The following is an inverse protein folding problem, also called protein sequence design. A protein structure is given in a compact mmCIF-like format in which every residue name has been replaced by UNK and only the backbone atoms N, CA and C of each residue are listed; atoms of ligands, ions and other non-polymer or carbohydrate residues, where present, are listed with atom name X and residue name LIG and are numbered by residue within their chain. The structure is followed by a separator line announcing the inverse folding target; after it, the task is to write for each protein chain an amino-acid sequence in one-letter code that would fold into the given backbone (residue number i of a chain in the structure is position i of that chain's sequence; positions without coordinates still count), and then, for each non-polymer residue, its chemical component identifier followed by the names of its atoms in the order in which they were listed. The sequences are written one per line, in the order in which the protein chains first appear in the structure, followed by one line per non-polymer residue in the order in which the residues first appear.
data_IF_368741733169
#
_entry.id   IF_368741733169
#
_cell.length_a   1.000
_cell.length_b   1.000
_cell.length_c   1.000
_cell.angle_alpha   90.00
_cell.angle_beta   90.00
_cell.angle_gamma   90.00
#
_symmetry.space_group_name_H-M   'P 1'
#
loop_
_entity.id
_entity.type
_entity.pdbx_description
1 polymer ?
#
# COMPACT_ATOMS: atom_id res chain seq x y z
N UNK A 1 -19.14 14.85 -17.57
CA UNK A 1 -19.81 15.52 -15.77
C UNK A 1 -18.77 16.80 -15.80
N UNK A 2 -19.48 17.75 -15.18
CA UNK A 2 -18.65 18.68 -14.64
C UNK A 2 -19.03 18.76 -13.09
N UNK A 3 -17.61 18.55 -12.56
CA UNK A 3 -17.66 18.77 -10.83
C UNK A 3 -17.30 20.46 -10.35
N UNK A 4 -18.41 20.97 -9.23
CA UNK A 4 -18.40 21.95 -9.14
C UNK A 4 -18.06 22.19 -7.36
N UNK A 5 -16.88 22.76 -6.99
CA UNK A 5 -16.78 22.80 -5.50
C UNK A 5 -16.72 23.84 -4.88
N UNK A 6 -17.44 24.46 -3.93
CA UNK A 6 -17.76 25.51 -3.44
C UNK A 6 -15.90 26.24 -2.97
N UNK A 7 -15.18 27.05 -2.79
CA UNK A 7 -14.43 27.52 -1.91
C UNK A 7 -14.26 27.17 -0.79
N UNK A 8 -15.51 27.43 0.03
CA UNK A 8 -15.51 27.28 1.53
C UNK A 8 -15.67 25.76 1.84
N UNK A 9 -16.21 24.88 0.86
CA UNK A 9 -15.86 23.31 1.23
C UNK A 9 -14.55 22.44 0.95
N UNK A 10 -13.96 23.53 0.89
CA UNK A 10 -12.56 22.70 0.49
C UNK A 10 -11.99 23.04 2.21
N UNK A 11 -11.29 22.00 3.10
CA UNK A 11 -10.75 21.54 4.17
C UNK A 11 -9.29 21.93 4.32
N UNK A 12 -8.76 21.12 3.29
CA UNK A 12 -7.59 20.69 3.08
C UNK A 12 -6.57 20.65 0.90
N UNK A 13 -5.39 21.40 1.34
CA UNK A 13 -4.98 20.83 -0.48
C UNK A 13 -3.86 20.25 0.27
N UNK A 14 -3.39 19.23 -0.51
CA UNK A 14 -1.99 18.62 -0.38
C UNK A 14 -1.24 18.66 -2.18
N UNK A 15 0.11 18.78 -1.88
CA UNK A 15 0.57 18.30 -3.31
C UNK A 15 1.04 16.85 -3.25
N UNK A 16 0.41 16.18 -3.97
CA UNK A 16 0.90 14.86 -4.72
C UNK A 16 1.53 14.75 -5.39
N UNK A 17 1.90 13.49 -6.20
CA UNK A 17 2.34 12.61 -7.34
C UNK A 17 1.75 12.00 -7.71
N UNK A 18 1.93 12.04 -9.51
CA UNK A 18 1.38 10.96 -10.07
C UNK A 18 2.37 10.49 -10.96
N UNK A 19 2.41 8.92 -10.94
CA UNK A 19 3.53 8.36 -12.01
C UNK A 19 4.89 8.83 -11.71
N UNK A 20 5.05 8.99 -10.09
CA UNK A 20 6.33 10.00 -9.87
C UNK A 20 6.36 10.72 -10.10
N UNK A 21 5.86 11.57 -11.03
CA UNK A 21 5.86 13.18 -10.98
C UNK A 21 5.42 13.92 -10.12
N UNK A 22 5.82 15.36 -9.49
CA UNK A 22 5.22 16.42 -8.49
C UNK A 22 3.94 16.70 -9.61
N UNK A 23 3.69 16.09 -9.92
CA UNK A 23 2.10 17.20 -10.84
C UNK A 23 1.31 17.33 -10.04
N UNK A 24 0.27 16.18 -9.00
CA UNK A 24 -0.79 16.01 -8.69
C UNK A 24 -1.04 17.48 -7.45
N UNK A 25 -2.79 17.54 -7.26
CA UNK A 25 -2.88 18.40 -6.15
C UNK A 25 -4.37 17.09 -5.68
N UNK A 26 -4.42 16.99 -4.56
CA UNK A 26 -5.27 16.65 -4.10
C UNK A 26 -6.36 17.34 -2.84
N UNK A 27 -7.33 17.69 -3.29
CA UNK A 27 -8.37 18.77 -2.39
C UNK A 27 -9.26 17.81 -1.45
N UNK A 28 -9.62 17.81 -0.04
CA UNK A 28 -9.84 17.58 0.63
C UNK A 28 -11.36 18.36 1.04
N UNK A 29 -12.45 18.18 0.44
CA UNK A 29 -13.46 18.85 1.00
C UNK A 29 -14.56 18.39 2.41
N UNK A 30 -15.61 19.07 3.33
CA UNK A 30 -15.83 18.88 4.28
C UNK A 30 -17.20 18.08 4.23
N UNK A 31 -17.20 17.66 3.01
CA UNK A 31 -18.00 16.38 2.90
C UNK A 31 -17.25 15.00 3.03
N UNK A 32 -16.01 15.41 3.63
CA UNK A 32 -14.77 14.05 3.56
C UNK A 32 -14.47 13.48 2.37
N UNK A 33 -14.94 13.88 0.97
CA UNK A 33 -14.61 13.50 -0.33
C UNK A 33 -13.37 14.11 -0.44
N UNK A 34 -12.26 13.36 -1.25
CA UNK A 34 -11.03 13.91 -1.64
C UNK A 34 -10.88 13.47 -3.22
N UNK A 35 -10.50 15.12 -4.01
CA UNK A 35 -10.30 14.93 -5.31
C UNK A 35 -8.83 14.76 -6.26
N UNK A 36 -8.02 13.97 -6.53
CA UNK A 36 -7.27 13.98 -7.31
C UNK A 36 -7.11 14.34 -8.67
N UNK A 37 -5.86 16.35 -8.83
CA UNK A 37 -6.01 16.53 -9.76
C UNK A 37 -5.07 16.52 -10.45
N UNK A 38 -4.75 15.83 -11.66
CA UNK A 38 -3.25 16.16 -12.50
C UNK A 38 -2.78 16.83 -13.33
N UNK A 39 -1.72 17.53 -13.35
CA UNK A 39 -1.62 18.64 -14.17
C UNK A 39 -0.46 18.38 -15.14
N UNK A 40 -0.22 19.79 -15.84
CA UNK A 40 1.43 19.54 -16.99
C UNK A 40 2.28 20.25 -15.60
N UNK A 41 3.37 19.55 -15.47
CA UNK A 41 4.65 20.05 -14.85
C UNK A 41 4.41 21.55 -15.03
N UNK A 42 4.51 22.15 -15.29
CA UNK A 42 4.48 23.72 -15.37
C UNK A 42 3.47 24.62 -14.53
N UNK A 43 2.07 24.01 -14.48
CA UNK A 43 1.08 24.47 -14.12
C UNK A 43 0.76 23.63 -12.56
N UNK A 44 0.93 23.15 -11.93
CA UNK A 44 0.36 22.81 -10.56
C UNK A 44 0.70 23.62 -9.70
N UNK A 45 2.13 24.04 -9.82
CA UNK A 45 2.32 25.23 -8.30
C UNK A 45 1.71 26.29 -8.61
N UNK A 46 1.54 27.19 -9.34
CA UNK A 46 0.54 28.09 -9.74
C UNK A 46 -0.60 27.77 -9.39
N UNK A 47 -1.39 26.66 -9.33
CA UNK A 47 -3.00 26.27 -9.28
C UNK A 47 -2.94 26.24 -7.73
N UNK A 48 -1.79 25.51 -6.99
CA UNK A 48 -1.82 25.15 -5.83
C UNK A 48 -1.67 26.58 -5.32
N UNK A 49 -0.25 27.67 -5.31
CA UNK A 49 -0.90 29.09 -4.98
C UNK A 49 -1.86 29.55 -4.66
N UNK A 50 -2.63 29.72 -6.13
CA UNK A 50 -3.95 30.12 -6.36
C UNK A 50 -4.79 29.83 -5.12
N UNK A 51 -4.96 28.77 -5.31
CA UNK A 51 -6.01 28.07 -4.07
C UNK A 51 -5.49 28.40 -2.54
N UNK A 52 -4.53 28.16 -2.00
CA UNK A 52 -3.74 28.59 -1.00
C UNK A 52 -4.02 30.28 -0.41
N UNK A 53 -4.26 30.98 -1.53
CA UNK A 53 -4.47 32.51 -1.89
C UNK A 53 -5.80 33.46 -1.49
N UNK A 54 -6.52 32.17 -1.62
CA UNK A 54 -7.89 32.63 -1.54
C UNK A 54 -8.52 31.96 -0.35
N UNK A 55 -8.06 31.52 0.22
CA UNK A 55 -8.61 31.06 1.59
C UNK A 55 -7.34 30.95 2.85
N UNK A 56 -7.22 32.07 3.34
CA UNK A 56 -5.99 32.36 4.31
C UNK A 56 -6.10 31.77 5.59
N UNK A 57 -7.17 31.13 5.99
CA UNK A 57 -7.31 29.98 6.60
C UNK A 57 -6.50 28.49 6.82
N UNK A 58 -6.05 28.63 5.25
CA UNK A 58 -5.14 26.91 4.99
C UNK A 58 -3.65 27.80 5.07
N UNK A 59 -3.22 28.91 6.09
CA UNK A 59 -2.12 29.02 6.19
C UNK A 59 -1.81 28.79 7.81
N UNK A 60 -3.24 28.76 8.61
CA UNK A 60 -3.16 28.53 9.61
C UNK A 60 -3.53 26.88 10.06
N UNK A 61 -4.32 26.18 9.51
CA UNK A 61 -4.82 24.82 9.54
C UNK A 61 -3.47 23.99 9.86
N UNK A 62 -3.44 23.14 11.16
CA UNK A 62 -2.63 22.13 11.35
C UNK A 62 -2.10 20.88 10.25
N UNK A 63 -3.13 21.14 9.22
CA UNK A 63 -2.72 20.07 8.41
C UNK A 63 -2.23 20.51 6.72
N UNK A 64 -2.24 21.51 7.10
CA UNK A 64 -2.19 22.32 5.31
C UNK A 64 -0.87 22.11 4.93
N UNK A 65 -0.65 21.79 3.44
CA UNK A 65 0.05 22.00 2.59
C UNK A 65 1.24 22.91 2.54
N UNK A 66 0.94 23.78 3.63
CA UNK A 66 2.38 24.70 4.30
C UNK A 66 2.99 24.79 4.72
N UNK A 67 2.46 23.48 5.62
CA UNK A 67 2.84 23.42 7.19
C UNK A 67 4.21 22.25 6.93
N UNK A 68 5.23 22.73 7.82
CA UNK A 68 6.79 21.76 7.24
C UNK A 68 6.09 20.34 7.99
N UNK A 69 6.43 19.28 6.83
CA UNK A 69 5.75 17.51 6.83
C UNK A 69 6.60 17.50 8.40
N UNK A 70 7.94 18.20 8.62
CA UNK A 70 8.73 17.75 9.63
C UNK A 70 7.98 17.76 10.64
N UNK A 71 7.25 19.02 11.49
CA UNK A 71 6.74 19.61 12.30
C UNK A 71 5.54 18.33 12.80
N UNK A 72 5.01 18.26 11.63
CA UNK A 72 3.47 17.51 11.66
C UNK A 72 3.83 15.70 11.90
N UNK A 73 5.31 15.80 11.54
CA UNK A 73 5.61 14.38 11.68
C UNK A 73 5.83 13.87 13.58
N UNK A 74 6.67 15.02 13.67
CA UNK A 74 7.13 14.97 15.02
C UNK A 74 5.89 14.95 16.28
N UNK A 75 4.98 15.90 15.68
CA UNK A 75 3.45 15.29 16.77
C UNK A 75 3.00 14.68 16.58
N UNK A 76 2.43 13.91 14.94
CA UNK A 76 2.00 12.63 15.18
C UNK A 76 2.75 11.27 15.68
N UNK A 77 4.18 11.44 15.70
CA UNK A 77 4.68 10.30 16.29
C UNK A 77 4.71 10.50 17.90
N UNK A 78 4.79 11.83 18.46
CA UNK A 78 4.55 11.85 20.19
C UNK A 78 3.10 11.81 20.29
N UNK A 79 2.24 12.22 19.86
CA UNK A 79 0.73 11.38 19.70
C UNK A 79 0.63 10.14 19.69
N UNK A 80 0.97 9.20 18.96
CA UNK A 80 1.10 8.06 18.71
C UNK A 80 1.89 7.20 19.80
N UNK A 81 3.35 7.20 20.79
CA UNK A 81 3.69 7.07 21.64
C UNK A 81 3.09 7.50 22.73
N UNK A 82 2.18 8.27 22.90
CA UNK A 82 1.88 8.25 23.90
C UNK A 82 0.30 7.83 24.27
N UNK A 83 0.00 7.12 22.77
CA UNK A 83 -1.04 6.64 22.98
C UNK A 83 -2.27 7.18 22.40
N UNK A 84 -2.38 8.97 22.32
CA UNK A 84 -3.59 9.69 22.09
C UNK A 84 -4.08 9.53 20.59
N UNK A 85 -3.23 8.82 19.77
CA UNK A 85 -4.14 7.89 18.42
C UNK A 85 -3.25 6.20 18.42
N UNK A 86 -4.12 5.93 17.86
CA UNK A 86 -4.39 4.68 17.55
C UNK A 86 -3.34 4.15 16.67
N UNK A 87 -2.47 2.84 16.38
CA UNK A 87 -2.00 2.51 15.47
C UNK A 87 -2.18 2.52 14.10
N UNK A 88 -4.34 2.32 13.72
CA UNK A 88 -4.34 2.33 12.46
C UNK A 88 -4.54 3.99 12.17
N UNK A 89 -4.68 4.52 13.43
CA UNK A 89 -5.17 6.55 12.90
C UNK A 89 -3.12 7.00 12.55
N UNK A 90 -2.35 6.36 13.27
CA UNK A 90 -1.00 6.06 12.69
C UNK A 90 -0.55 6.32 11.39
N UNK A 91 -1.02 4.61 11.01
CA UNK A 91 -0.30 4.13 9.87
C UNK A 91 -1.47 5.18 8.74
N UNK A 92 -2.23 5.50 9.04
CA UNK A 92 -2.96 6.29 8.02
C UNK A 92 -2.29 7.85 8.06
N UNK A 93 -2.00 8.51 8.37
CA UNK A 93 -1.48 9.22 8.51
C UNK A 93 -0.05 8.92 8.01
N UNK A 94 0.86 8.36 8.32
CA UNK A 94 2.11 8.02 7.68
C UNK A 94 1.70 7.91 6.06
N UNK A 95 0.55 7.09 5.99
CA UNK A 95 0.46 6.49 4.30
C UNK A 95 -0.10 8.06 3.43
N UNK A 96 -0.91 9.35 4.17
CA UNK A 96 -0.77 10.24 3.57
C UNK A 96 0.32 11.12 3.45
N UNK A 97 0.86 11.16 4.39
CA UNK A 97 2.28 11.85 4.49
C UNK A 97 3.15 11.18 3.57
N UNK A 98 3.50 10.47 3.21
CA UNK A 98 3.98 9.54 1.94
C UNK A 98 3.36 9.65 0.56
N UNK A 99 1.90 10.20 0.07
CA UNK A 99 1.38 10.89 -1.05
C UNK A 99 0.67 9.94 -1.26
N UNK A 100 0.56 8.72 -0.06
CA UNK A 100 -0.75 7.95 -0.69
C UNK A 100 -1.93 8.22 -0.72
N UNK A 101 -3.15 7.33 -1.51
CA UNK A 101 -4.65 8.37 -1.45
C UNK A 101 -5.50 7.12 -2.25
N UNK A 102 -6.71 7.14 -2.07
CA UNK A 102 -7.29 6.58 -2.15
C UNK A 102 -7.84 6.62 -3.35
N UNK A 103 -7.39 8.06 -4.42
CA UNK A 103 -8.37 8.44 -5.94
C UNK A 103 -7.17 7.73 -6.94
N UNK A 104 -6.05 7.56 -6.01
CA UNK A 104 -5.01 6.39 -7.60
C UNK A 104 -4.63 5.43 -6.71
N UNK A 105 -4.82 4.36 -7.49
CA UNK A 105 -4.88 2.69 -7.02
C UNK A 105 -3.36 2.22 -7.21
N UNK A 106 -2.46 2.74 -8.42
CA UNK A 106 -1.49 3.02 -8.06
C UNK A 106 -0.41 3.62 -6.68
N UNK A 107 -1.36 4.15 -5.91
CA UNK A 107 -0.84 4.73 -4.63
C UNK A 107 -1.42 4.57 -3.32
N UNK A 108 -2.06 3.25 -3.61
CA UNK A 108 -3.15 3.32 -2.34
C UNK A 108 -2.31 2.86 -0.79
N UNK A 109 -3.04 3.13 0.16
CA UNK A 109 -2.69 3.21 1.15
C UNK A 109 -1.93 1.70 1.94
N UNK A 110 -1.32 1.32 2.61
CA UNK A 110 -0.85 -0.03 2.43
C UNK A 110 -0.35 -0.41 4.21
N UNK A 111 -0.87 -1.09 4.88
CA UNK A 111 -1.06 -1.41 5.78
C UNK A 111 0.05 -3.01 5.75
N UNK A 112 0.14 -3.32 7.25
CA UNK A 112 1.19 -4.56 7.38
C UNK A 112 -0.27 -5.56 7.51
N UNK A 113 0.55 -6.92 6.82
CA UNK A 113 0.15 -8.29 7.63
C UNK A 113 0.77 -8.17 9.38
N UNK A 114 -0.12 -8.31 10.15
CA UNK A 114 -0.25 -8.43 11.64
C UNK A 114 -0.15 -9.59 12.41
N UNK A 115 -0.59 -10.58 11.46
CA UNK A 115 -1.39 -11.96 12.23
C UNK A 115 -0.33 -12.94 10.88
N UNK A 116 -0.03 -13.98 11.62
CA UNK A 116 0.41 -15.35 10.55
C UNK A 116 -0.32 -16.64 11.06
N UNK A 117 -1.24 -16.69 12.16
CA UNK A 117 -2.18 -17.84 12.22
C UNK A 117 -3.50 -17.00 11.74
N UNK A 118 -3.66 -18.10 10.12
CA UNK A 118 -4.64 -18.43 9.61
C UNK A 118 -5.85 -19.70 9.60
N UNK A 119 -5.28 -20.62 10.65
CA UNK A 119 -5.62 -21.90 10.40
C UNK A 119 -5.98 -22.61 11.51
N UNK A 120 -5.76 -21.56 12.98
CA UNK A 120 -6.38 -22.42 13.94
C UNK A 120 -7.57 -21.74 14.10
N UNK A 121 -8.50 -23.20 15.22
CA UNK A 121 -9.67 -22.58 15.80
C UNK A 121 -10.45 -21.57 16.64
N UNK A 122 -9.16 -21.26 17.32
CA UNK A 122 -8.65 -19.99 18.15
C UNK A 122 -8.07 -19.17 18.09
N UNK A 123 -8.08 -18.02 18.06
CA UNK A 123 -7.00 -16.93 17.86
C UNK A 123 -6.75 -15.85 19.54
N UNK A 124 -5.66 -16.54 20.34
CA UNK A 124 -4.72 -16.26 21.16
C UNK A 124 -3.73 -14.89 21.00
N UNK A 125 -4.33 -13.63 21.00
CA UNK A 125 -3.53 -12.72 21.08
C UNK A 125 -2.69 -12.39 22.31
N UNK A 126 -2.20 -13.16 23.03
CA UNK A 126 -1.88 -13.51 23.83
C UNK A 126 0.21 -14.06 23.57
N UNK A 127 -0.51 -15.03 22.92
CA UNK A 127 1.00 -15.65 22.30
C UNK A 127 1.35 -14.93 21.13
N UNK A 128 2.75 -14.39 21.05
CA UNK A 128 3.43 -13.85 19.94
C UNK A 128 3.66 -14.75 18.81
N UNK A 129 3.35 -15.76 18.65
CA UNK A 129 3.64 -16.63 17.53
C UNK A 129 2.43 -16.70 16.63
N UNK A 130 1.24 -15.92 17.03
CA UNK A 130 0.26 -15.98 15.94
C UNK A 130 0.64 -14.55 15.28
N UNK A 131 1.39 -13.37 15.67
CA UNK A 131 1.86 -12.72 14.80
C UNK A 131 2.83 -12.62 13.75
N UNK A 132 2.95 -11.75 12.79
CA UNK A 132 3.90 -11.93 11.99
C UNK A 132 5.01 -10.93 12.40
N UNK A 133 6.46 -11.33 11.81
CA UNK A 133 7.34 -10.61 12.08
C UNK A 133 7.78 -9.33 11.78
N UNK A 134 7.00 -8.38 11.84
CA UNK A 134 7.06 -6.72 11.77
C UNK A 134 8.68 -6.18 11.44
N UNK A 135 9.55 -7.10 11.81
CA UNK A 135 10.90 -6.56 11.71
C UNK A 135 11.20 -7.27 10.09
N UNK A 136 10.72 -7.87 9.83
CA UNK A 136 10.92 -8.74 8.09
C UNK A 136 10.10 -8.44 7.10
N UNK A 137 10.38 -7.64 5.93
CA UNK A 137 9.54 -7.72 4.97
C UNK A 137 8.56 -8.99 4.21
N UNK A 138 7.21 -8.86 3.44
CA UNK A 138 7.26 -10.28 3.15
C UNK A 138 7.94 -11.47 2.65
N UNK A 139 8.82 -11.15 1.87
CA UNK A 139 9.64 -12.02 1.79
C UNK A 139 10.63 -12.43 2.38
N UNK A 140 10.79 -12.31 3.51
CA UNK A 140 11.43 -12.79 4.46
C UNK A 140 10.72 -13.37 5.55
N UNK A 141 9.31 -13.74 5.55
CA UNK A 141 8.99 -14.02 6.70
C UNK A 141 9.58 -15.74 6.86
N UNK A 142 9.38 -16.62 5.74
CA UNK A 142 10.33 -17.93 5.54
C UNK A 142 11.85 -17.71 5.44
N UNK A 143 12.54 -18.79 6.28
CA UNK A 143 13.83 -18.68 6.15
C UNK A 143 14.36 -19.19 4.58
N UNK A 144 13.86 -20.11 4.29
CA UNK A 144 14.32 -20.62 3.23
C UNK A 144 14.04 -20.11 1.92
N UNK A 145 12.63 -19.23 1.88
CA UNK A 145 12.30 -18.11 0.75
C UNK A 145 13.74 -17.30 1.10
N UNK A 146 14.09 -16.50 2.37
CA UNK A 146 14.87 -15.68 2.28
C UNK A 146 16.17 -15.79 1.46
N UNK A 147 16.83 -16.84 1.86
CA UNK A 147 17.81 -17.30 1.75
C UNK A 147 17.46 -17.16 0.03
N UNK A 148 16.55 -17.68 -0.60
CA UNK A 148 16.38 -17.83 -2.23
C UNK A 148 16.99 -16.31 -2.95
N UNK A 149 16.04 -15.39 -1.71
CA UNK A 149 16.19 -14.06 -2.41
C UNK A 149 17.42 -13.12 -2.33
N UNK A 150 17.60 -13.65 -1.16
CA UNK A 150 19.33 -13.54 -0.93
C UNK A 150 20.77 -13.58 -1.86
N UNK A 151 20.35 -15.10 -2.58
CA UNK A 151 21.12 -15.66 -3.27
C UNK A 151 21.22 -15.00 -4.55
N UNK A 152 19.60 -14.62 -4.97
CA UNK A 152 18.95 -13.72 -6.46
C UNK A 152 20.01 -12.61 -6.44
N UNK A 153 20.19 -11.94 -5.24
CA UNK A 153 20.70 -10.50 -5.36
C UNK A 153 22.07 -10.36 -5.23
N UNK A 154 22.48 -11.50 -4.35
CA UNK A 154 24.20 -11.69 -4.36
C UNK A 154 25.06 -12.27 -5.83
N UNK A 155 24.17 -12.92 -6.33
CA UNK A 155 24.60 -13.51 -7.92
C UNK A 155 23.74 -12.60 -8.72
N UNK A 156 23.05 -11.20 -8.34
CA UNK A 156 23.13 -10.69 -9.63
C UNK A 156 23.56 -10.50 -10.99
N UNK A 157 23.46 -10.81 -12.45
CA UNK A 157 24.06 -10.80 -13.05
C UNK A 157 23.24 -9.77 -14.13
N UNK A 158 23.97 -8.44 -14.09
CA UNK A 158 23.71 -7.85 -15.86
C UNK A 158 23.02 -8.29 -16.69
N UNK A 159 21.60 -8.68 -16.98
CA UNK A 159 20.82 -8.79 -18.14
C UNK A 159 21.35 -8.00 -19.44
N UNK A 160 21.33 -6.85 -18.84
CA UNK A 160 21.51 -5.45 -20.43
C UNK A 160 22.49 -4.19 -19.54
N UNK A 161 23.71 -5.09 -20.88
CA UNK A 161 24.48 -3.62 -20.80
C UNK A 161 24.64 -2.31 -20.74
N UNK A 162 23.92 -1.86 -21.96
CA UNK A 162 22.70 -0.74 -22.46
C UNK A 162 22.13 -0.29 -21.85
N UNK A 163 21.13 -1.32 -21.08
CA UNK A 163 20.69 -0.42 -19.76
C UNK A 163 20.76 -1.14 -18.72
N UNK A 164 21.59 -0.89 -17.78
CA UNK A 164 21.77 -1.91 -16.66
C UNK A 164 20.72 -1.57 -15.57
N UNK A 165 20.25 -2.70 -15.06
CA UNK A 165 19.25 -2.92 -14.08
C UNK A 165 20.29 -3.02 -12.55
N UNK A 166 19.89 -2.67 -11.55
CA UNK A 166 20.58 -2.87 -10.62
C UNK A 166 20.06 -3.79 -9.51
N UNK A 167 20.84 -4.49 -8.97
CA UNK A 167 20.21 -5.75 -8.36
C UNK A 167 19.00 -5.60 -6.83
N UNK A 168 18.63 -6.19 -7.18
CA UNK A 168 17.19 -6.76 -6.49
C UNK A 168 16.31 -7.67 -5.86
N UNK A 169 16.14 -7.65 -4.42
CA UNK A 169 15.14 -8.65 -4.21
C UNK A 169 14.00 -9.02 -4.84
N UNK A 170 12.97 -8.11 -4.84
CA UNK A 170 12.10 -8.38 -5.22
C UNK A 170 11.56 -7.45 -7.07
N UNK A 171 11.04 -8.52 -7.72
CA UNK A 171 10.51 -7.69 -9.26
C UNK A 171 9.14 -7.35 -8.94
N UNK A 172 8.41 -8.20 -7.61
CA UNK A 172 7.23 -7.31 -7.59
C UNK A 172 6.92 -7.12 -6.56
N UNK A 173 6.09 -5.71 -6.21
CA UNK A 173 5.89 -4.89 -4.98
C UNK A 173 5.18 -5.12 -4.54
N UNK A 174 4.96 -4.68 -2.93
CA UNK A 174 3.76 -5.37 -1.61
C UNK A 174 2.69 -4.67 -2.38
N UNK A 175 2.70 -3.27 -3.15
CA UNK A 175 1.87 -2.32 -3.46
C UNK A 175 1.78 -2.27 -4.41
N UNK A 176 0.38 -2.52 -5.15
CA UNK A 176 0.23 -2.22 -7.18
C UNK A 176 -1.48 -2.10 -7.42
N UNK A 177 -1.57 -1.39 -7.79
CA UNK A 177 -3.29 -0.97 -8.36
C UNK A 177 -3.89 -2.55 -8.33
N UNK A 178 -2.91 -3.47 -9.31
CA UNK A 178 -3.47 -5.13 -9.27
C UNK A 178 -3.63 -6.15 -8.01
N UNK A 179 -2.67 -5.47 -7.12
CA UNK A 179 -2.86 -6.01 -5.92
C UNK A 179 -4.17 -5.48 -4.91
N UNK A 180 -4.77 -4.37 -5.33
CA UNK A 180 -5.40 -3.66 -4.70
C UNK A 180 -6.73 -4.36 -5.33
N UNK A 181 -7.06 -4.31 -6.61
CA UNK A 181 -8.36 -4.79 -6.94
C UNK A 181 -8.29 -6.16 -6.97
N UNK A 182 -7.38 -6.94 -6.72
CA UNK A 182 -6.89 -8.07 -6.00
C UNK A 182 -7.96 -8.59 -4.87
N UNK A 183 -7.38 -7.72 -4.07
CA UNK A 183 -8.30 -7.72 -2.43
C UNK A 183 -9.76 -7.32 -2.11
N UNK A 184 -9.81 -6.31 -3.42
CA UNK A 184 -11.55 -5.29 -3.50
C UNK A 184 -12.60 -6.10 -4.42
N UNK A 185 -12.12 -7.36 -5.22
CA UNK A 185 -12.53 -7.30 -6.48
C UNK A 185 -13.99 -7.92 -6.18
N UNK A 186 -14.71 -7.88 -5.12
CA UNK A 186 -15.98 -7.80 -4.74
C UNK A 186 -16.82 -6.47 -4.15
N UNK A 187 -16.45 -5.43 -4.47
CA UNK A 187 -16.44 -3.95 -4.14
C UNK A 187 -16.64 -2.88 -5.38
N UNK A 188 -17.78 -2.32 -5.88
CA UNK A 188 -17.41 -1.50 -6.61
C UNK A 188 -17.08 0.14 -6.40
N UNK A 189 -16.23 0.89 -6.79
CA UNK A 189 -15.55 0.55 -8.29
C UNK A 189 -14.48 -0.28 -8.84
N UNK A 190 -13.92 -1.29 -7.71
CA UNK A 190 -12.50 -2.12 -7.80
C UNK A 190 -13.16 -3.21 -8.51
N UNK A 191 -14.69 -4.00 -8.64
CA UNK A 191 -15.13 -4.97 -9.75
C UNK A 191 -14.63 -4.59 -11.17
N UNK A 192 -15.38 -3.22 -11.52
CA UNK A 192 -15.48 -2.45 -12.68
C UNK A 192 -14.16 -2.67 -12.77
N UNK A 193 -13.44 -1.92 -12.54
CA UNK A 193 -11.37 -1.33 -12.63
C UNK A 193 -10.89 -3.28 -12.65
N UNK A 194 -11.13 -4.15 -12.09
CA UNK A 194 -10.37 -5.54 -12.51
C UNK A 194 -10.70 -5.72 -13.87
N UNK A 195 -12.22 -6.10 -14.18
CA UNK A 195 -12.46 -6.16 -15.10
C UNK A 195 -12.09 -5.87 -16.45
N UNK A 196 -11.65 -3.78 -16.15
CA UNK A 196 -11.30 -3.59 -17.38
C UNK A 196 -9.59 -3.94 -17.57
N UNK A 197 -9.10 -3.74 -16.50
CA UNK A 197 -7.71 -4.47 -15.86
C UNK A 197 -7.44 -5.60 -16.88
N UNK A 198 -8.15 -6.57 -16.55
CA UNK A 198 -8.29 -8.22 -17.33
C UNK A 198 -8.56 -8.20 -19.25
N UNK A 199 -8.93 -7.08 -19.51
CA UNK A 199 -9.62 -7.20 -21.09
C UNK A 199 -11.17 -7.30 -21.43
N UNK A 200 -11.65 -7.02 -19.97
CA UNK A 200 -13.38 -6.93 -20.02
C UNK A 200 -13.71 -8.08 -19.48
N UNK A 201 -13.05 -9.04 -18.73
CA UNK A 201 -13.76 -10.18 -17.78
C UNK A 201 -12.90 -10.39 -17.04
N UNK A 202 -13.01 -11.20 -15.84
CA UNK A 202 -12.43 -11.59 -14.88
C UNK A 202 -11.59 -12.32 -14.74
N UNK A 203 -10.24 -12.49 -14.09
CA UNK A 203 -9.16 -13.18 -14.11
C UNK A 203 -9.66 -14.88 -13.72
N UNK A 204 -8.56 -15.51 -14.00
CA UNK A 204 -8.89 -16.63 -13.86
C UNK A 204 -9.08 -17.49 -12.46
N UNK A 205 -10.14 -18.07 -12.23
CA UNK A 205 -10.68 -18.32 -11.12
C UNK A 205 -9.56 -18.38 -9.84
N UNK A 206 -8.12 -19.16 -10.18
CA UNK A 206 -7.47 -19.86 -9.03
C UNK A 206 -6.87 -18.31 -8.77
N UNK A 207 -6.51 -17.32 -9.74
CA UNK A 207 -6.13 -16.15 -9.53
C UNK A 207 -6.60 -15.30 -8.43
N UNK A 208 -7.53 -15.80 -8.79
CA UNK A 208 -9.02 -14.43 -7.58
C UNK A 208 -8.44 -14.60 -6.04
N UNK A 209 -8.53 -13.90 -5.33
CA UNK A 209 -8.90 -13.42 -3.85
C UNK A 209 -9.82 -14.45 -3.16
N UNK A 210 -9.91 -15.93 -3.04
CA UNK A 210 -10.70 -16.24 -1.94
C UNK A 210 -10.29 -17.06 -0.72
N UNK A 211 -9.23 -16.99 -0.86
CA UNK A 211 -8.94 -17.15 0.67
C UNK A 211 -7.97 -16.47 1.34
N UNK A 212 -8.07 -16.09 3.10
CA UNK A 212 -7.09 -15.38 3.59
C UNK A 212 -5.83 -15.87 3.76
N UNK A 213 -6.10 -17.17 4.42
CA UNK A 213 -5.17 -18.22 4.24
C UNK A 213 -3.85 -18.30 3.07
N UNK A 214 -4.74 -18.74 2.55
CA UNK A 214 -3.74 -19.11 1.09
C UNK A 214 -2.96 -17.85 0.61
N UNK A 215 -3.71 -16.81 0.51
CA UNK A 215 -3.13 -15.32 0.19
C UNK A 215 -1.84 -14.90 1.04
N UNK A 216 -2.29 -15.31 2.10
CA UNK A 216 -1.37 -15.43 3.59
C UNK A 216 -0.16 -16.52 2.91
N UNK A 217 -0.08 -17.26 2.70
CA UNK A 217 0.70 -18.42 2.56
C UNK A 217 1.28 -18.20 0.92
N UNK A 218 0.74 -17.62 0.09
CA UNK A 218 1.76 -17.31 -1.25
C UNK A 218 2.40 -16.30 -0.60
N UNK A 219 1.80 -14.87 0.09
CA UNK A 219 2.51 -13.78 0.19
C UNK A 219 3.99 -13.95 1.53
N UNK A 220 3.83 -15.09 1.79
CA UNK A 220 4.69 -14.99 2.97
C UNK A 220 5.90 -16.17 2.78
N UNK A 221 5.73 -17.21 2.19
CA UNK A 221 6.46 -18.32 2.06
C UNK A 221 6.11 -19.49 0.91
N UNK A 222 5.19 -19.24 0.17
CA UNK A 222 5.07 -19.96 -1.16
C UNK A 222 5.41 -19.38 -2.24
N UNK A 223 5.01 -18.20 -2.75
CA UNK A 223 5.25 -17.28 -4.03
C UNK A 223 6.73 -16.69 -4.18
N UNK A 224 7.37 -17.12 -4.73
CA UNK A 224 8.59 -16.05 -5.08
C UNK A 224 8.41 -14.54 -5.93
N UNK A 225 6.92 -14.26 -6.39
CA UNK A 225 6.59 -13.22 -7.14
C UNK A 225 5.23 -12.90 -6.20
N UNK A 226 5.34 -13.43 -5.12
CA UNK A 226 4.02 -12.59 -3.89
C UNK A 226 5.01 -12.42 -3.15
N UNK A 227 4.40 -10.64 -2.85
CA UNK A 227 5.10 -10.20 -1.25
C UNK A 227 4.18 -9.35 -0.85
N UNK A 228 2.72 -9.17 -1.19
CA UNK A 228 2.05 -8.18 -1.07
C UNK A 228 2.02 -8.03 0.45
N UNK A 229 1.61 -6.74 0.70
CA UNK A 229 1.23 -6.10 2.01
C UNK A 229 -0.29 -5.79 2.16
N UNK A 230 -0.73 -5.97 2.93
CA UNK A 230 -2.18 -6.03 3.21
C UNK A 230 -2.93 -4.14 2.99
N UNK A 231 -3.96 -4.18 2.63
CA UNK A 231 -4.72 -2.25 2.13
C UNK A 231 -5.20 -1.96 4.05
N UNK A 232 -6.02 -0.99 4.00
CA UNK A 232 -6.26 -0.81 5.05
C UNK A 232 -7.94 -1.29 5.65
N UNK A 233 -8.59 -1.55 4.57
CA UNK A 233 -9.72 -2.34 4.79
C UNK A 233 -10.03 -3.55 5.50
N UNK A 234 -9.09 -4.37 5.61
CA UNK A 234 -8.69 -5.51 6.22
C UNK A 234 -8.93 -5.28 7.85
N UNK A 235 -9.05 -4.47 8.43
CA UNK A 235 -8.89 -3.59 9.64
C UNK A 235 -10.45 -2.60 10.21
N UNK A 236 -11.15 -2.62 9.00
CA UNK A 236 -12.32 -1.53 9.46
C UNK A 236 -13.73 -2.51 8.58
N UNK A 237 -13.33 -2.77 7.13
CA UNK A 237 -14.50 -3.17 6.12
C UNK A 237 -14.75 -4.46 6.02
N UNK A 238 -15.75 -4.92 6.40
CA UNK A 238 -15.94 -6.16 6.08
C UNK A 238 -16.90 -6.82 5.19
N UNK A 239 -17.09 -5.80 4.27
CA UNK A 239 -17.90 -5.95 3.11
C UNK A 239 -17.41 -6.48 2.01
N UNK A 240 -15.83 -6.18 1.54
CA UNK A 240 -14.75 -6.23 0.64
C UNK A 240 -14.86 -7.66 0.62
N UNK A 241 -15.40 -9.12 1.75
CA UNK A 241 -14.94 -10.15 2.16
C UNK A 241 -16.14 -10.85 1.28
N UNK A 242 -17.17 -10.31 1.21
CA UNK A 242 -18.61 -10.71 0.76
C UNK A 242 -18.68 -10.56 -0.28
N UNK A 243 -19.86 -11.43 -0.83
CA UNK A 243 -20.35 -11.69 -2.59
C UNK A 243 -21.66 -10.96 -2.75
N UNK A 244 -21.92 -10.17 -2.22
CA UNK A 244 -23.10 -9.26 -1.94
C UNK A 244 -23.55 -9.05 -3.61
N UNK A 245 -22.64 -8.65 -3.99
CA UNK A 245 -23.50 -8.28 -6.06
C UNK A 245 -23.25 -9.62 -6.64
N UNK A 246 -23.43 -10.96 -5.45
CA UNK A 246 -23.36 -12.10 -6.50
C UNK A 246 -22.62 -12.43 -8.23
N UNK A 247 -21.56 -11.60 -7.94
CA UNK A 247 -20.47 -11.74 -9.02
C UNK A 247 -20.37 -13.12 -9.76
N UNK A 248 -20.21 -13.55 -10.91
CA UNK A 248 -19.74 -14.61 -11.54
C UNK A 248 -17.61 -14.72 -11.29
N UNK A 249 -17.61 -15.35 -9.98
CA UNK A 249 -15.77 -15.60 -10.20
C UNK A 249 -15.04 -16.72 -10.57
N UNK A 250 -15.79 -17.33 -11.42
CA UNK A 250 -16.16 -18.84 -11.80
C UNK A 250 -15.59 -20.00 -10.80
N UNK A 251 -15.01 -20.58 -11.79
CA UNK A 251 -14.79 -21.76 -10.85
C UNK A 251 -13.31 -22.49 -10.87
N UNK A 252 -12.89 -23.14 -9.38
CA UNK A 252 -11.57 -23.20 -9.35
C UNK A 252 -10.99 -24.81 -9.40
N UNK A 253 -10.19 -25.15 -10.29
CA UNK A 253 -9.85 -25.79 -11.07
C UNK A 253 -9.37 -27.16 -10.44
N UNK A 254 -8.40 -26.98 -9.48
CA UNK A 254 -7.83 -27.68 -8.23
C UNK A 254 -8.76 -28.68 -7.41
N UNK A 255 -9.85 -27.30 -6.93
CA UNK A 255 -10.89 -27.86 -6.16
C UNK A 255 -12.35 -28.07 -7.00
N UNK A 256 -12.84 -27.71 -7.59
CA UNK A 256 -14.02 -27.90 -8.51
C UNK A 256 -15.33 -26.85 -7.27
N UNK A 257 -14.50 -26.21 -6.78
CA UNK A 257 -15.56 -24.88 -6.27
C UNK A 257 -15.55 -23.51 -6.61
N UNK A 258 -16.83 -23.42 -6.94
CA UNK A 258 -17.33 -22.44 -7.27
C UNK A 258 -17.17 -20.97 -6.45
N UNK A 259 -16.61 -19.70 -7.20
CA UNK A 259 -15.93 -18.80 -5.99
C UNK A 259 -16.82 -17.74 -5.77
N UNK A 260 -16.79 -17.41 -4.49
CA UNK A 260 -18.31 -16.74 -3.76
C UNK A 260 -17.61 -15.83 -2.88
N UNK A 261 -17.90 -15.33 -1.56
CA UNK A 261 -17.48 -15.38 -0.19
C UNK A 261 -16.27 -15.82 -0.40
N UNK A 262 -15.07 -14.86 0.20
CA UNK A 262 -13.74 -15.33 0.77
C UNK A 262 -13.31 -16.32 1.90
N UNK A 263 -12.99 -17.00 2.09
CA UNK A 263 -12.53 -18.23 3.10
C UNK A 263 -12.25 -17.84 4.50
N UNK A 264 -12.64 -17.32 5.18
CA UNK A 264 -12.20 -16.73 6.31
C UNK A 264 -11.67 -17.92 7.34
N UNK A 265 -10.77 -17.20 8.27
CA UNK A 265 -9.70 -18.17 8.98
C UNK A 265 -11.48 -19.21 10.06
N UNK A 266 -10.63 -20.26 10.35
CA UNK A 266 -11.79 -21.20 11.52
C UNK A 266 -11.99 -19.93 13.12
N UNK A 267 -11.28 -19.37 13.21
CA UNK A 267 -11.06 -18.89 14.49
C UNK A 267 -12.25 -17.46 14.16
N UNK A 268 -12.69 -17.09 13.18
CA UNK A 268 -13.63 -15.83 12.55
C UNK A 268 -14.86 -16.30 12.51
N UNK A 269 -15.06 -17.99 11.93
CA UNK A 269 -16.26 -18.61 12.49
C UNK A 269 -17.51 -18.12 11.20
N UNK A 270 -16.37 -17.93 10.29
CA UNK A 270 -17.61 -17.57 8.73
C UNK A 270 -18.22 -16.38 9.17
N UNK A 271 -17.65 -15.17 10.08
CA UNK A 271 -18.36 -14.05 10.08
C UNK A 271 -17.16 -12.97 9.45
N UNK A 272 -17.33 -12.27 8.59
CA UNK A 272 -16.61 -11.18 8.00
C UNK A 272 -16.06 -10.32 9.17
N UNK A 273 -17.33 -9.94 9.69
CA UNK A 273 -17.45 -8.90 11.17
C UNK A 273 -16.35 -8.89 12.11
N UNK A 274 -16.41 -10.66 12.64
CA UNK A 274 -15.69 -11.36 13.39
C UNK A 274 -14.12 -11.26 13.14
N UNK A 275 -13.93 -11.45 11.93
CA UNK A 275 -12.66 -11.68 11.39
C UNK A 275 -12.08 -9.71 11.40
N UNK A 276 -12.84 -9.14 11.05
CA UNK A 276 -12.13 -7.83 10.50
C UNK A 276 -12.24 -7.29 12.23
N UNK A 277 -13.31 -7.45 12.87
CA UNK A 277 -12.73 -7.24 14.50
C UNK A 277 -11.70 -7.70 15.13
N UNK A 278 -10.95 -9.05 15.21
CA UNK A 278 -10.10 -9.81 15.55
C UNK A 278 -8.89 -9.01 14.70
N UNK A 279 -8.76 -8.83 13.62
CA UNK A 279 -7.79 -8.23 12.92
C UNK A 279 -7.57 -6.60 13.14
N UNK A 280 -8.49 -5.45 13.62
CA UNK A 280 -8.17 -4.46 14.28
C UNK A 280 -8.06 -4.81 15.59
N UNK A 281 -8.38 -5.53 16.59
CA UNK A 281 -7.86 -5.87 17.81
C UNK A 281 -6.43 -6.43 17.61
N UNK A 282 -6.06 -7.21 16.78
CA UNK A 282 -4.41 -7.50 16.66
C UNK A 282 -3.87 -6.19 16.22
N UNK A 283 -4.22 -5.50 15.13
CA UNK A 283 -3.18 -4.26 14.98
C UNK A 283 -3.10 -3.29 16.14
N UNK A 284 -4.13 -2.94 17.19
CA UNK A 284 -4.00 -2.29 18.02
C UNK A 284 -3.83 -3.15 19.66
N UNK A 285 -3.04 -4.27 19.61
CA UNK A 285 -2.55 -5.12 20.75
C UNK A 285 -1.15 -4.30 20.87
N UNK A 286 -1.00 -5.02 22.15
CA UNK A 286 0.66 -4.67 22.73
C UNK A 286 1.35 -5.48 21.96
N UNK A 287 1.67 -6.04 21.71
CA UNK A 287 3.02 -6.83 21.08
C UNK A 287 3.08 -5.71 19.35
N UNK A 288 1.71 -5.49 18.82
CA UNK A 288 1.91 -4.82 17.58
C UNK A 288 2.53 -3.32 18.06
N UNK A 289 2.03 -2.66 19.08
CA UNK A 289 2.06 -1.29 19.09
C UNK A 289 3.47 -1.50 19.45
N UNK A 290 4.43 -2.48 20.01
CA UNK A 290 5.86 -2.37 20.76
C UNK A 290 6.19 -2.98 19.52
N UNK A 291 6.07 -3.17 18.47
CA UNK A 291 6.85 -3.36 17.07
C UNK A 291 6.69 -3.30 15.51
N UNK A 292 5.26 -2.12 15.62
CA UNK A 292 5.37 -1.33 14.47
C UNK A 292 6.18 -0.36 13.85
N UNK A 293 7.07 -0.04 14.74
CA UNK A 293 8.10 0.98 13.94
C UNK A 293 9.29 0.15 13.34
N UNK A 294 9.05 -1.38 13.51
CA UNK A 294 10.32 -1.64 12.29
C UNK A 294 9.66 -1.83 11.09
N UNK A 295 8.33 -2.47 11.07
CA UNK A 295 7.88 -2.57 10.21
C UNK A 295 7.63 -1.25 9.39
N UNK A 296 7.65 -0.12 9.74
CA UNK A 296 7.42 1.45 9.61
C UNK A 296 8.98 2.19 8.92
N UNK A 297 10.03 1.49 9.47
CA UNK A 297 10.99 0.93 9.21
C UNK A 297 11.46 0.62 7.76
N UNK A 298 10.85 -0.01 6.82
CA UNK A 298 10.75 -1.10 5.90
C UNK A 298 10.40 -0.34 5.06
N UNK A 299 9.16 0.52 5.11
CA UNK A 299 7.80 0.86 4.56
C UNK A 299 8.24 2.32 4.21
N UNK A 300 8.61 3.19 5.39
CA UNK A 300 8.69 4.81 5.13
C UNK A 300 9.99 4.83 5.71
N UNK A 301 10.44 4.20 6.71
CA UNK A 301 11.70 4.80 7.56
C UNK A 301 13.17 4.31 6.43
N UNK A 302 14.22 4.69 7.60
CA UNK A 302 15.88 4.32 7.05
C UNK A 302 15.74 2.72 6.42
N UNK A 303 15.09 1.90 6.21
CA UNK A 303 15.21 0.48 5.79
C UNK A 303 14.23 0.47 4.29
N UNK A 304 14.13 1.23 3.49
CA UNK A 304 13.64 1.65 2.87
C UNK A 304 14.45 1.66 1.51
N UNK A 305 15.55 2.25 1.60
CA UNK A 305 16.85 2.12 0.61
C UNK A 305 18.56 1.75 1.25
N UNK A 306 19.24 1.91 0.48
CA UNK A 306 20.54 2.00 1.15
C UNK A 306 20.97 0.52 1.18
N UNK A 307 22.18 0.55 2.07
CA UNK A 307 22.28 -0.60 2.98
C UNK A 307 21.60 -1.39 4.04
N UNK A 308 21.10 -0.55 4.50
CA UNK A 308 20.03 -1.32 5.63
C UNK A 308 19.02 -1.62 5.05
N UNK A 309 18.93 -1.49 3.76
CA UNK A 309 17.50 -2.31 2.88
C UNK A 309 18.05 -3.37 2.08
N UNK A 310 19.46 -3.68 2.01
CA UNK A 310 20.00 -4.94 1.59
C UNK A 310 19.36 -6.00 2.63
N UNK A 311 20.52 -5.42 4.41
CA UNK A 311 20.38 -6.21 4.70
C UNK A 311 19.09 -6.64 5.65
N UNK A 312 18.19 -5.94 5.67
CA UNK A 312 16.59 -6.20 5.55
C UNK A 312 16.16 -7.53 4.23
N UNK A 313 17.03 -7.24 3.57
CA UNK A 313 15.98 -8.26 1.93
C UNK A 313 14.87 -7.22 1.72
N UNK A 314 14.74 -5.99 1.44
CA UNK A 314 14.26 -5.10 0.95
C UNK A 314 14.38 -4.38 0.23
N UNK A 315 15.01 -4.75 -1.17
CA UNK A 315 15.36 -3.83 -2.30
C UNK A 315 14.29 -4.31 -3.25
N UNK A 316 13.58 -3.63 -4.06
CA UNK A 316 12.78 -3.72 -4.68
C UNK A 316 13.06 -3.27 -6.19
N UNK A 317 12.52 -3.62 -7.18
CA UNK A 317 12.92 -2.91 -8.96
C UNK A 317 13.44 -1.56 -8.46
N UNK A 318 14.28 -1.34 -9.20
CA UNK A 318 14.81 0.28 -9.16
C UNK A 318 13.29 1.62 -9.72
N UNK A 319 12.66 1.16 -10.68
CA UNK A 319 11.83 1.69 -11.03
C UNK A 319 10.78 2.11 -10.10
N UNK A 320 10.70 1.54 -8.83
CA UNK A 320 10.24 1.52 -8.05
C UNK A 320 9.84 2.51 -7.49
N UNK A 321 11.32 3.42 -7.45
CA UNK A 321 11.36 4.13 -6.80
C UNK A 321 11.85 5.55 -7.08
N UNK A 322 10.68 6.61 -6.28
CA UNK A 322 10.97 7.90 -6.63
C UNK A 322 12.47 8.66 -7.18
N UNK A 323 12.67 9.01 -7.76
CA UNK A 323 13.99 9.65 -8.35
C UNK A 323 14.96 8.53 -9.46
N UNK A 324 14.08 7.61 -9.46
CA UNK A 324 15.15 6.38 -10.34
C UNK A 324 14.69 6.70 -11.76
N UNK A 325 13.99 7.21 -12.39
CA UNK A 325 13.81 7.69 -14.16
C UNK A 325 12.86 8.75 -14.11
N UNK A 326 13.55 10.13 -14.99
CA UNK A 326 12.85 11.05 -15.69
C UNK A 326 11.88 11.04 -16.46
N UNK A 327 10.90 10.30 -16.62
CA UNK A 327 9.85 10.29 -17.82
C UNK A 327 9.83 10.96 -18.84
N UNK A 328 9.93 12.30 -18.13
CA UNK A 328 9.45 13.16 -19.16
C UNK A 328 10.74 13.57 -19.66
N UNK A 329 12.35 12.95 -19.69
CA UNK A 329 13.57 13.66 -19.91
C UNK A 329 13.61 12.17 -21.10
N UNK A 330 12.52 10.84 -21.14
CA UNK A 330 12.68 10.02 -22.25
C UNK A 330 12.37 10.19 -23.62
N UNK A 331 13.02 10.55 -24.78
CA UNK A 331 12.94 10.90 -25.61
C UNK A 331 12.06 9.81 -26.85
N UNK A 332 12.20 8.34 -26.55
CA UNK A 332 11.56 7.49 -27.42
C UNK A 332 10.06 7.56 -26.69
N UNK A 333 9.13 7.27 -27.18
CA UNK A 333 7.64 7.19 -27.09
C UNK A 333 7.83 5.82 -27.08
N UNK A 334 8.22 5.06 -27.28
CA UNK A 334 8.24 3.44 -26.91
C UNK A 334 8.65 3.19 -25.61
N UNK A 335 9.95 3.53 -25.23
CA UNK A 335 10.79 3.44 -24.22
C UNK A 335 9.57 3.89 -23.13
N UNK A 336 9.23 5.31 -23.38
CA UNK A 336 8.47 6.24 -22.40
C UNK A 336 7.06 5.70 -22.31
N UNK A 337 6.61 4.84 -23.29
CA UNK A 337 5.14 4.25 -22.94
C UNK A 337 5.64 2.76 -21.67
N UNK A 338 6.51 2.44 -22.30
CA UNK A 338 6.97 1.07 -21.52
C UNK A 338 7.37 1.18 -19.69
N UNK A 339 7.93 2.37 -19.70
CA UNK A 339 8.25 2.78 -18.25
C UNK A 339 7.24 3.10 -17.70
N UNK A 340 6.16 3.93 -18.30
CA UNK A 340 4.94 4.71 -17.52
C UNK A 340 4.60 3.17 -16.86
N UNK A 341 3.77 2.33 -18.19
CA UNK A 341 3.39 0.97 -18.23
C UNK A 341 3.77 0.29 -16.80
N UNK A 342 5.60 0.14 -17.14
CA UNK A 342 5.54 -0.31 -15.33
C UNK A 342 5.83 -0.07 -13.88
N UNK A 343 5.79 1.40 -14.65
CA UNK A 343 5.64 2.16 -12.95
C UNK A 343 4.01 2.20 -12.43
N UNK A 344 3.14 2.07 -13.39
CA UNK A 344 1.57 1.82 -13.36
C UNK A 344 1.36 0.55 -12.57
N UNK A 345 2.04 -0.75 -13.17
CA UNK A 345 1.44 -1.98 -12.57
C UNK A 345 2.26 -2.97 -11.51
N UNK A 346 3.99 -2.24 -11.46
CA UNK A 346 4.56 -3.00 -11.09
C UNK A 346 4.64 -2.25 -9.15
N UNK A 347 4.11 -1.37 -9.20
CA UNK A 347 4.50 -0.54 -7.63
C UNK A 347 4.97 0.45 -7.63
N UNK A 348 4.82 1.64 -6.68
CA UNK A 348 5.29 2.29 -6.59
C UNK A 348 6.01 2.21 -4.71
N UNK A 349 6.85 2.86 -4.84
CA UNK A 349 7.40 2.64 -3.66
C UNK A 349 7.19 3.75 -2.79
N UNK A 350 6.86 4.32 -1.61
CA UNK A 350 6.00 5.41 -0.72
C UNK A 350 7.46 6.51 -0.31
N UNK A 351 6.84 7.39 -0.32
CA UNK A 351 7.90 8.99 -0.32
C UNK A 351 8.38 8.09 1.23
N UNK A 352 9.84 8.30 1.02
CA UNK A 352 10.56 7.97 2.51
C UNK A 352 10.30 9.07 3.48
N UNK A 353 10.43 8.68 4.62
CA UNK A 353 9.02 9.79 5.98
C UNK A 353 10.97 10.12 6.90
N UNK A 354 11.41 8.69 7.33
CA UNK A 354 12.38 8.68 8.46
C UNK A 354 14.04 8.59 7.54
N UNK A 355 14.63 8.68 7.95
CA UNK A 355 15.95 8.54 7.31
C UNK A 355 17.12 7.80 9.11
N UNK A 356 16.20 7.99 9.83
CA UNK A 356 16.60 7.31 11.55
C UNK A 356 15.65 6.22 11.75
N UNK A 357 16.09 5.14 12.17
CA UNK A 357 15.38 4.13 13.18
C UNK A 357 14.13 4.98 13.83
N UNK A 358 12.42 4.27 13.68
CA UNK A 358 11.51 5.05 14.00
C UNK A 358 11.81 4.39 15.21
N UNK A 359 11.39 5.36 16.65
CA UNK A 359 11.41 5.39 17.75
C UNK A 359 9.99 4.03 18.13
N UNK A 360 10.27 3.21 19.08
CA UNK A 360 9.07 2.41 19.58
C UNK A 360 8.13 3.64 19.99
N UNK A 361 7.00 2.80 20.18
CA UNK A 361 5.76 2.94 20.81
C UNK A 361 5.51 2.60 22.58
#
# INVERSE_FOLDING_TARGET
MVHRWSFMDIRDIQRRKYLLRPVGIEIFTSDGLGCLLVFHKTERETVFESVCNLRQEFVQGRWTGRTSSKTLLQNLRRLWQQGEISNLQYLMHLNTLAGRNYNDFTQYPIFPWVLRDYSSDQLDLSRPEVFRDLSKPMGAQDEARAAEYRKRFDNWLEPDPEHPTPPFHYATHYSSAAAVMFYLIRLEPFTSAHVHLQGGKFDHADRIFASVRESWDSASQLSLSDVKELIPEFYYLPDFLLNENRLDLGVRQKRSTRLDCVELPPWAHGSSDEFVRKMRQALESEYVSSHLHEWIDLIFGYRQRGPAAVEALNVFHHLTYEGAVDVDAIKDPVERMSTIAQILNFGQTPTQLFSKPHPRR
#
